data_IF_742404219508
#
_entry.id   IF_742404219508
#
_cell.length_a   1.000
_cell.length_b   1.000
_cell.length_c   1.000
_cell.angle_alpha   90.00
_cell.angle_beta   90.00
_cell.angle_gamma   90.00
#
_symmetry.space_group_name_H-M   'P 1'
#
loop_
_entity.id
_entity.type
_entity.pdbx_description
1 polymer ?
#
# COMPACT_ATOMS: atom_id res chain seq x y z
N UNK A 1 -35.90 -24.89 5.34
CA UNK A 1 -35.54 -23.40 5.64
C UNK A 1 -33.72 -23.88 5.40
N UNK A 2 -33.46 -23.59 3.56
CA UNK A 2 -32.16 -23.66 3.27
C UNK A 2 -31.92 -22.09 3.52
N UNK A 3 -31.29 -21.95 4.50
CA UNK A 3 -30.34 -20.28 4.65
C UNK A 3 -29.10 -20.51 3.54
N UNK A 4 -29.45 -19.83 2.53
CA UNK A 4 -27.93 -19.89 1.48
C UNK A 4 -27.34 -19.15 2.94
N UNK A 5 -25.98 -19.44 3.28
CA UNK A 5 -24.99 -18.90 3.81
C UNK A 5 -24.37 -18.45 2.98
N UNK A 6 -24.54 -16.99 2.41
CA UNK A 6 -23.10 -16.44 1.41
C UNK A 6 -21.83 -17.45 1.12
N UNK A 7 -21.34 -18.07 0.47
CA UNK A 7 -20.13 -18.39 0.31
C UNK A 7 -19.14 -16.93 1.29
N UNK A 8 -18.33 -17.07 2.53
CA UNK A 8 -17.64 -16.23 3.01
C UNK A 8 -15.97 -16.80 1.31
N UNK A 9 -15.57 -15.16 1.04
CA UNK A 9 -15.00 -14.77 0.00
C UNK A 9 -14.13 -13.99 1.15
N UNK A 10 -12.81 -14.80 0.79
CA UNK A 10 -11.34 -14.20 1.76
C UNK A 10 -10.97 -12.71 1.32
N UNK A 11 -11.26 -12.50 -0.23
CA UNK A 11 -10.95 -11.46 -0.48
C UNK A 11 -11.77 -9.75 0.16
N UNK A 12 -12.96 -10.70 0.39
CA UNK A 12 -13.65 -9.41 1.16
C UNK A 12 -13.21 -8.89 2.31
N UNK A 13 -13.79 -7.83 2.80
CA UNK A 13 -13.27 -7.84 4.58
C UNK A 13 -14.74 -7.71 5.11
N UNK A 14 -14.81 -7.68 6.63
CA UNK A 14 -15.93 -8.21 6.87
C UNK A 14 -17.40 -7.18 6.55
N UNK A 15 -17.13 -6.00 6.18
CA UNK A 15 -17.77 -4.92 6.15
C UNK A 15 -18.11 -4.87 4.64
N UNK A 16 -17.16 -5.41 3.63
CA UNK A 16 -17.71 -5.27 2.57
C UNK A 16 -18.38 -6.64 1.97
N UNK A 17 -18.98 -7.99 2.89
CA UNK A 17 -19.62 -8.97 2.75
C UNK A 17 -20.77 -8.57 2.19
N UNK A 18 -21.22 -7.65 2.73
CA UNK A 18 -23.24 -7.40 1.31
C UNK A 18 -22.98 -7.12 0.59
N UNK A 19 -21.36 -6.46 0.06
CA UNK A 19 -21.61 -5.87 -1.52
C UNK A 19 -21.47 -7.42 -2.63
N UNK A 20 -21.03 -9.09 -1.62
CA UNK A 20 -20.36 -9.88 -2.43
C UNK A 20 -22.13 -10.45 -3.25
N UNK A 21 -22.63 -10.42 -2.62
CA UNK A 21 -24.12 -11.22 -2.34
C UNK A 21 -25.39 -10.25 -4.04
N UNK A 22 -24.29 -8.99 -4.35
CA UNK A 22 -24.85 -8.16 -5.74
C UNK A 22 -23.95 -8.54 -6.44
N UNK A 23 -22.77 -8.42 -6.54
CA UNK A 23 -21.82 -9.20 -7.38
C UNK A 23 -21.74 -10.36 -7.72
N UNK A 24 -21.95 -11.36 -7.12
CA UNK A 24 -22.75 -12.82 -7.18
C UNK A 24 -23.99 -12.83 -8.11
N UNK A 25 -24.76 -11.60 -8.05
CA UNK A 25 -25.84 -12.07 -8.98
C UNK A 25 -25.64 -11.27 -10.29
N UNK A 26 -24.90 -10.45 -10.27
CA UNK A 26 -24.39 -9.84 -11.53
C UNK A 26 -23.39 -10.91 -12.08
N UNK A 27 -22.39 -11.89 -11.61
CA UNK A 27 -22.01 -12.64 -12.48
C UNK A 27 -22.36 -13.11 -12.33
N UNK A 28 -23.50 -14.27 -12.09
CA UNK A 28 -24.64 -15.03 -12.49
C UNK A 28 -25.60 -14.85 -13.32
N UNK A 29 -25.92 -13.79 -13.45
CA UNK A 29 -26.84 -12.99 -14.73
C UNK A 29 -25.52 -13.14 -16.16
N UNK A 30 -23.97 -12.83 -16.00
CA UNK A 30 -22.81 -12.77 -17.15
C UNK A 30 -22.76 -13.82 -17.70
N UNK A 31 -23.01 -14.71 -16.56
CA UNK A 31 -22.39 -16.25 -17.50
C UNK A 31 -23.23 -17.16 -17.67
N UNK A 32 -24.78 -16.58 -17.65
CA UNK A 32 -25.78 -17.45 -18.32
C UNK A 32 -25.41 -17.21 -20.11
N UNK A 33 -25.73 -18.39 -20.30
CA UNK A 33 -25.59 -18.65 -21.95
C UNK A 33 -26.31 -17.47 -22.89
N UNK A 34 -27.17 -16.59 -22.54
CA UNK A 34 -28.21 -16.36 -23.13
C UNK A 34 -28.79 -15.04 -22.81
N UNK A 35 -27.91 -14.15 -22.40
CA UNK A 35 -28.44 -13.07 -21.53
C UNK A 35 -29.46 -12.16 -22.54
N UNK A 36 -30.54 -12.19 -22.00
CA UNK A 36 -31.58 -11.51 -22.92
C UNK A 36 -31.25 -9.88 -22.80
N UNK A 37 -32.17 -8.77 -23.49
CA UNK A 37 -32.06 -7.24 -23.35
C UNK A 37 -32.90 -7.30 -21.50
N UNK A 38 -33.51 -8.13 -21.47
CA UNK A 38 -34.14 -7.41 -19.82
C UNK A 38 -32.91 -7.74 -19.08
N UNK A 39 -32.24 -9.43 -18.90
CA UNK A 39 -30.70 -9.17 -18.21
C UNK A 39 -29.76 -8.09 -17.85
N UNK A 40 -29.81 -7.94 -19.46
CA UNK A 40 -28.79 -5.98 -19.23
C UNK A 40 -29.44 -5.36 -18.63
N UNK A 41 -30.55 -4.80 -18.75
CA UNK A 41 -31.50 -3.69 -17.47
C UNK A 41 -31.65 -4.08 -16.32
N UNK A 42 -31.34 -5.53 -15.87
CA UNK A 42 -31.24 -6.06 -14.68
C UNK A 42 -29.93 -5.61 -14.09
N UNK A 43 -28.64 -6.55 -14.61
CA UNK A 43 -27.63 -5.89 -14.66
C UNK A 43 -27.38 -4.19 -14.44
N UNK A 44 -27.19 -3.64 -14.73
CA UNK A 44 -27.63 -2.19 -14.88
C UNK A 44 -28.39 -2.08 -13.00
N UNK A 45 -29.04 -2.01 -13.10
CA UNK A 45 -29.63 -1.68 -11.87
C UNK A 45 -29.38 -2.63 -10.61
N UNK A 46 -28.92 -3.44 -11.15
CA UNK A 46 -27.81 -4.41 -9.92
C UNK A 46 -26.36 -3.52 -9.35
N UNK A 47 -25.79 -2.91 -10.75
CA UNK A 47 -25.01 -1.97 -10.86
C UNK A 47 -24.93 -0.90 -9.98
N UNK A 48 -25.82 0.06 -10.01
CA UNK A 48 -26.75 1.06 -9.35
C UNK A 48 -26.44 0.54 -8.36
N UNK A 49 -27.13 0.01 -7.61
CA UNK A 49 -27.26 -1.17 -6.32
C UNK A 49 -26.05 -0.56 -5.45
N UNK A 50 -25.27 -1.62 -6.22
CA UNK A 50 -23.63 -1.93 -6.01
C UNK A 50 -22.68 -0.34 -5.58
N UNK A 51 -22.78 0.30 -6.53
CA UNK A 51 -22.80 1.84 -6.19
C UNK A 51 -22.78 2.56 -4.85
N UNK A 52 -24.42 2.34 -4.94
CA UNK A 52 -25.15 3.13 -3.60
C UNK A 52 -24.70 2.39 -1.99
N UNK A 53 -24.11 1.18 -2.59
CA UNK A 53 -24.08 0.51 -1.09
C UNK A 53 -22.57 0.67 -0.88
N UNK A 54 -21.65 0.44 -1.67
CA UNK A 54 -19.98 0.78 -1.63
C UNK A 54 -19.89 2.54 -1.33
N UNK A 55 -20.83 3.53 -1.59
CA UNK A 55 -20.85 4.67 -1.34
C UNK A 55 -20.95 4.95 0.40
N UNK A 56 -22.59 3.84 0.75
CA UNK A 56 -22.73 3.98 2.33
C UNK A 56 -21.67 3.68 3.04
N UNK A 57 -21.09 2.34 2.47
CA UNK A 57 -20.17 1.61 3.77
C UNK A 57 -18.91 2.36 3.33
N UNK A 58 -18.37 2.80 2.31
CA UNK A 58 -17.22 4.09 2.50
C UNK A 58 -17.29 5.04 2.97
N UNK A 59 -18.07 5.89 3.00
CA UNK A 59 -18.68 7.29 3.75
C UNK A 59 -18.07 7.15 5.36
N UNK A 60 -18.31 5.97 6.09
CA UNK A 60 -18.59 6.00 7.72
C UNK A 60 -17.46 4.64 7.96
N UNK A 61 -16.38 4.67 7.32
CA UNK A 61 -15.17 3.69 7.76
C UNK A 61 -15.03 4.15 9.14
N UNK A 62 -14.75 3.42 10.10
CA UNK A 62 -13.40 3.46 11.02
C UNK A 62 -11.58 3.41 10.67
N UNK A 63 -11.47 3.93 11.73
CA UNK A 63 -9.79 4.14 11.76
C UNK A 63 -9.47 2.37 11.32
N UNK A 64 -10.01 1.71 12.13
CA UNK A 64 -9.97 -0.04 12.23
C UNK A 64 -9.93 -0.06 10.76
N UNK A 65 -11.50 -0.08 10.35
CA UNK A 65 -11.54 -0.28 8.63
C UNK A 65 -10.86 0.07 7.82
N UNK A 66 -10.50 1.45 7.89
CA UNK A 66 -9.13 1.65 7.15
C UNK A 66 -7.81 1.12 7.25
N UNK A 67 -7.51 0.90 8.34
CA UNK A 67 -5.97 0.21 8.52
C UNK A 67 -6.09 -1.37 7.76
N UNK A 68 -7.28 -1.92 7.39
CA UNK A 68 -7.88 -3.24 6.99
C UNK A 68 -7.94 -3.26 5.27
N UNK A 69 -8.30 -1.64 4.92
CA UNK A 69 -8.23 -1.79 3.68
C UNK A 69 -6.67 -1.30 3.41
N UNK A 70 -6.28 -0.75 3.88
CA UNK A 70 -4.41 -0.51 3.71
C UNK A 70 -3.75 -1.60 3.10
N UNK A 71 -4.08 -2.50 3.81
CA UNK A 71 -3.77 -4.02 4.04
C UNK A 71 -4.21 -5.15 2.56
N UNK A 72 -5.37 -4.69 2.36
CA UNK A 72 -6.10 -5.25 1.56
C UNK A 72 -5.22 -6.19 0.73
N UNK A 73 -5.39 -7.53 0.43
CA UNK A 73 -4.20 -8.36 -0.53
C UNK A 73 -4.81 -8.24 -2.04
N UNK A 74 -5.56 -7.29 -2.19
CA UNK A 74 -5.64 -7.06 -3.66
C UNK A 74 -5.53 -5.88 -4.10
N UNK A 75 -5.45 -5.30 -2.82
CA UNK A 75 -4.31 -3.41 -2.96
C UNK A 75 -3.27 -3.55 -4.23
N UNK A 76 -2.82 -2.72 -5.05
CA UNK A 76 -1.80 -2.53 -5.72
C UNK A 76 -0.63 -2.44 -5.10
N UNK A 77 0.49 -3.07 -5.55
CA UNK A 77 1.59 -2.58 -5.13
C UNK A 77 2.83 -2.26 -5.71
N UNK A 78 3.68 -1.89 -5.77
CA UNK A 78 5.18 -1.09 -5.97
C UNK A 78 4.95 -2.05 -7.48
N UNK A 79 5.08 -2.90 -7.71
CA UNK A 79 5.27 -3.39 -9.05
C UNK A 79 4.18 -3.04 -9.92
N UNK A 80 3.09 -2.95 -9.30
CA UNK A 80 1.57 -2.61 -10.41
C UNK A 80 1.11 -1.38 -10.61
N UNK A 81 2.21 -0.62 -10.04
CA UNK A 81 2.36 1.07 -10.22
C UNK A 81 3.45 0.80 -11.54
N UNK A 82 4.33 0.55 -11.20
CA UNK A 82 5.24 0.76 -12.27
C UNK A 82 4.99 0.25 -13.18
N UNK A 83 4.64 -1.14 -13.63
CA UNK A 83 4.25 -1.60 -14.71
C UNK A 83 3.11 -0.64 -15.71
N UNK A 84 1.94 -0.28 -14.83
CA UNK A 84 0.87 0.31 -15.59
C UNK A 84 1.26 1.77 -15.58
N UNK A 85 2.10 2.97 -14.83
CA UNK A 85 2.31 3.92 -14.74
C UNK A 85 3.84 4.31 -15.62
N UNK A 86 4.68 3.64 -15.84
CA UNK A 86 5.83 3.89 -15.94
C UNK A 86 6.12 3.15 -17.63
N UNK A 87 7.10 3.42 -18.62
CA UNK A 87 8.01 2.52 -19.73
C UNK A 87 9.51 2.77 -18.72
N UNK A 88 9.81 1.66 -19.51
CA UNK A 88 11.37 1.66 -19.44
C UNK A 88 12.39 0.75 -18.66
N UNK A 89 11.09 0.19 -16.59
CA UNK A 89 11.85 0.30 -15.80
C UNK A 89 12.99 -0.89 -16.11
N UNK A 90 14.07 -0.44 -15.53
CA UNK A 90 15.37 -1.17 -15.47
C UNK A 90 15.57 -1.29 -13.86
N UNK A 91 15.77 -2.59 -13.49
CA UNK A 91 15.82 -2.68 -11.90
C UNK A 91 17.58 -2.21 -11.41
N UNK A 92 17.63 -2.28 -10.49
CA UNK A 92 18.43 -1.74 -9.79
C UNK A 92 18.75 -2.95 -8.51
N UNK A 93 19.72 -4.04 -8.43
CA UNK A 93 20.02 -4.80 -7.53
C UNK A 93 21.23 -4.82 -6.49
N UNK A 94 21.08 -5.21 -5.64
CA UNK A 94 21.55 -5.10 -4.46
C UNK A 94 22.37 -4.25 -4.05
N UNK A 95 23.12 -4.42 -2.25
CA UNK A 95 23.66 -3.28 -1.84
C UNK A 95 25.01 -3.07 -2.12
N UNK A 96 25.86 -3.91 -2.86
CA UNK A 96 27.29 -3.84 -2.82
C UNK A 96 27.89 -3.91 -1.53
N UNK A 97 27.25 -4.56 -0.69
CA UNK A 97 27.70 -5.10 0.76
C UNK A 97 27.87 -6.43 1.11
N UNK A 98 26.46 -6.80 0.88
CA UNK A 98 25.58 -8.15 1.62
C UNK A 98 25.54 -8.62 0.58
N UNK A 99 24.36 -8.23 0.23
CA UNK A 99 23.20 -9.10 -1.06
C UNK A 99 22.25 -8.10 -0.94
N UNK A 100 21.30 -8.70 -1.62
CA UNK A 100 19.86 -8.20 -2.52
C UNK A 100 18.71 -8.42 -1.21
N UNK A 101 18.17 -7.30 -1.43
CA UNK A 101 16.31 -7.70 -0.59
C UNK A 101 15.20 -7.27 -1.72
N UNK A 102 14.32 -8.19 -1.65
CA UNK A 102 13.77 -8.17 -2.30
C UNK A 102 12.17 -7.76 -1.81
N UNK A 103 12.46 -7.32 -0.60
CA UNK A 103 11.42 -6.38 -0.27
C UNK A 103 11.23 -4.91 -0.69
N UNK A 104 12.66 -4.50 -0.87
CA UNK A 104 12.56 -3.39 -1.61
C UNK A 104 12.98 -3.21 -3.22
N UNK A 105 11.96 -2.90 -3.76
CA UNK A 105 12.72 -2.79 -5.74
C UNK A 105 13.19 -1.36 -5.76
N UNK A 106 14.08 -1.23 -6.56
CA UNK A 106 14.81 0.25 -6.78
C UNK A 106 15.07 0.11 -8.45
N UNK A 107 15.13 0.91 -9.10
CA UNK A 107 15.04 1.05 -10.33
C UNK A 107 14.71 2.66 -11.63
N UNK A 108 15.22 2.47 -12.64
CA UNK A 108 15.19 3.71 -13.11
C UNK A 108 14.04 3.24 -13.91
N UNK A 109 12.66 4.80 -14.46
CA UNK A 109 11.55 4.32 -15.10
C UNK A 109 11.49 5.88 -16.14
N UNK A 110 10.89 5.68 -16.98
CA UNK A 110 10.63 6.84 -17.29
C UNK A 110 8.83 7.01 -17.49
N UNK A 111 8.67 8.17 -17.36
CA UNK A 111 7.18 8.89 -17.27
C UNK A 111 6.87 10.45 -18.06
N UNK A 112 5.94 10.19 -19.27
CA UNK A 112 5.96 11.59 -19.96
C UNK A 112 7.62 11.72 -20.33
N UNK A 113 8.43 11.11 -20.85
CA UNK A 113 9.38 11.46 -21.24
C UNK A 113 10.49 11.97 -20.08
N UNK A 114 10.55 11.77 -19.05
CA UNK A 114 10.89 12.37 -17.74
C UNK A 114 11.69 11.14 -17.41
N UNK A 115 12.87 11.05 -16.61
CA UNK A 115 13.00 9.69 -16.17
C UNK A 115 12.77 9.96 -14.27
N UNK A 116 12.54 9.03 -13.83
CA UNK A 116 12.70 9.15 -12.24
C UNK A 116 13.44 7.91 -11.80
N UNK A 117 14.05 8.28 -10.56
CA UNK A 117 14.10 6.94 -9.64
C UNK A 117 13.45 6.45 -9.00
N UNK A 118 12.65 5.18 -9.23
CA UNK A 118 11.57 4.75 -8.24
C UNK A 118 12.15 3.82 -7.03
N UNK A 119 11.45 4.19 -5.85
CA UNK A 119 12.00 2.88 -5.05
C UNK A 119 10.82 2.44 -4.28
N UNK A 120 10.68 1.53 -3.97
CA UNK A 120 9.72 0.99 -3.22
C UNK A 120 9.54 -0.41 -2.32
N UNK A 121 8.20 -0.43 -1.01
CA UNK A 121 8.10 -1.56 -0.89
C UNK A 121 7.36 -2.89 -1.74
N UNK A 122 7.80 -3.75 -1.62
CA UNK A 122 7.10 -4.76 -2.56
C UNK A 122 6.68 -5.99 -1.68
N UNK A 123 5.50 -6.22 -1.29
CA UNK A 123 4.90 -7.39 -0.71
C UNK A 123 4.19 -8.53 -1.58
N UNK A 124 4.15 -9.90 -1.64
CA UNK A 124 4.01 -10.91 -2.39
C UNK A 124 2.31 -11.22 -2.56
N UNK A 125 1.81 -11.74 -3.32
CA UNK A 125 0.22 -11.93 -3.74
C UNK A 125 -0.08 -13.47 -2.65
N UNK A 126 0.89 -14.28 -3.34
CA UNK A 126 0.66 -15.31 -2.71
C UNK A 126 1.42 -15.98 -1.56
N UNK A 127 2.02 -17.10 -1.33
CA UNK A 127 2.17 -17.91 0.07
C UNK A 127 4.07 -17.90 -0.28
N UNK A 128 4.33 -18.34 -0.94
CA UNK A 128 5.50 -18.20 -1.72
C UNK A 128 6.00 -17.12 -2.03
N UNK A 129 5.54 -16.26 -2.91
CA UNK A 129 5.82 -14.69 -2.96
C UNK A 129 6.01 -13.93 -1.99
N UNK A 130 5.31 -13.79 -0.62
CA UNK A 130 4.89 -13.18 0.14
C UNK A 130 6.40 -13.56 0.98
N UNK A 131 7.00 -15.09 1.31
CA UNK A 131 8.34 -15.41 1.77
C UNK A 131 9.12 -14.90 1.15
N UNK A 132 8.89 -15.12 -0.03
CA UNK A 132 10.04 -14.58 -1.30
C UNK A 132 10.41 -12.96 -1.08
N UNK A 133 9.63 -11.77 -0.90
CA UNK A 133 9.26 -10.54 -0.36
C UNK A 133 9.52 -10.37 0.87
N UNK A 134 10.03 -11.52 1.79
CA UNK A 134 9.49 -10.87 3.12
C UNK A 134 8.96 -10.25 3.85
N UNK A 135 7.14 -10.88 3.64
CA UNK A 135 6.43 -9.96 4.03
C UNK A 135 6.03 -8.43 3.22
N UNK A 136 6.95 -7.80 2.45
CA UNK A 136 7.24 -6.31 2.46
C UNK A 136 8.21 -5.52 3.80
N UNK A 137 8.93 -6.72 4.87
CA UNK A 137 9.66 -5.88 5.45
C UNK A 137 10.93 -6.06 5.10
N UNK A 138 11.44 -5.02 4.86
CA UNK A 138 13.18 -5.09 4.42
C UNK A 138 14.38 -5.37 5.10
N UNK A 139 14.83 -6.04 4.72
CA UNK A 139 16.46 -6.17 5.65
C UNK A 139 17.26 -5.11 5.10
N UNK A 140 18.39 -5.02 6.57
CA UNK A 140 19.79 -4.19 6.08
C UNK A 140 20.10 -3.30 4.35
N UNK A 141 19.91 -4.96 3.47
CA UNK A 141 20.66 -5.11 2.18
C UNK A 141 19.66 -4.04 1.36
N UNK A 142 18.14 -4.50 1.87
CA UNK A 142 16.80 -3.15 0.99
C UNK A 142 17.23 -1.83 1.68
N UNK A 143 17.57 -1.21 2.78
CA UNK A 143 17.92 -0.14 2.92
C UNK A 143 18.84 0.67 2.17
N UNK A 144 20.07 0.25 2.32
CA UNK A 144 21.27 0.25 1.82
C UNK A 144 21.26 0.09 0.16
N UNK A 145 20.37 -0.76 -0.17
CA UNK A 145 20.07 -0.63 -1.97
C UNK A 145 19.47 0.85 -2.06
N UNK A 146 18.58 0.69 -1.25
CA UNK A 146 17.63 1.85 -1.91
C UNK A 146 18.61 3.42 -1.72
N UNK A 147 19.24 3.56 -0.86
CA UNK A 147 20.29 4.68 -0.59
C UNK A 147 21.32 4.96 -1.64
N UNK A 148 21.57 3.63 -2.01
CA UNK A 148 22.15 3.43 -3.49
C UNK A 148 22.04 4.33 -4.43
N UNK A 149 20.64 3.72 -4.44
CA UNK A 149 19.54 4.12 -5.67
C UNK A 149 19.28 5.79 -5.80
N UNK A 150 18.85 6.48 -4.35
CA UNK A 150 18.92 7.90 -4.04
C UNK A 150 20.33 8.61 -4.38
N UNK A 151 21.67 7.97 -4.09
CA UNK A 151 22.81 8.43 -4.15
C UNK A 151 23.15 8.84 -5.92
N UNK A 152 23.03 7.60 -6.48
CA UNK A 152 22.79 7.65 -8.15
C UNK A 152 22.00 8.63 -9.04
N UNK A 153 20.53 8.80 -8.45
CA UNK A 153 19.62 9.62 -8.54
C UNK A 153 20.15 11.19 -8.77
N UNK A 154 20.80 11.36 -7.52
CA UNK A 154 21.54 12.55 -7.21
C UNK A 154 22.41 13.12 -8.08
N UNK A 155 23.33 12.23 -8.07
CA UNK A 155 24.52 12.07 -9.36
C UNK A 155 24.05 12.92 -10.62
N UNK A 156 23.35 12.59 -10.96
CA UNK A 156 22.35 12.51 -12.43
C UNK A 156 21.33 13.63 -12.46
N UNK A 157 20.65 14.29 -11.16
CA UNK A 157 20.01 14.72 -11.37
C UNK A 157 18.82 14.35 -11.36
N UNK A 158 18.09 13.76 -11.07
CA UNK A 158 16.99 12.55 -11.19
C UNK A 158 15.69 12.78 -9.85
N UNK A 159 14.65 12.99 -10.09
CA UNK A 159 14.22 13.17 -9.14
C UNK A 159 13.55 11.52 -8.70
N UNK A 160 13.84 11.47 -7.49
CA UNK A 160 13.47 10.31 -6.71
C UNK A 160 11.39 10.05 -6.40
N UNK A 161 11.00 8.73 -6.79
CA UNK A 161 9.61 8.70 -6.28
C UNK A 161 9.78 7.59 -5.49
N UNK A 162 8.88 8.11 -3.90
CA UNK A 162 9.60 6.21 -2.97
C UNK A 162 7.40 6.30 -3.19
N UNK A 163 7.42 4.76 -3.12
CA UNK A 163 6.06 3.98 -2.73
C UNK A 163 6.19 3.07 -1.37
N UNK A 164 5.42 3.46 -0.38
CA UNK A 164 5.49 2.90 1.08
C UNK A 164 4.32 1.76 1.06
N UNK A 165 4.50 0.87 1.75
CA UNK A 165 3.70 -0.03 1.65
C UNK A 165 4.57 -1.28 2.30
N UNK A 166 4.75 -1.04 4.00
CA UNK A 166 5.47 -1.88 4.61
C UNK A 166 4.77 -2.24 5.89
N UNK A 167 4.58 -3.53 6.91
CA UNK A 167 4.39 -3.16 8.57
C UNK A 167 5.52 -2.60 8.72
N UNK A 168 6.79 -2.59 8.53
CA UNK A 168 8.05 -2.20 9.22
C UNK A 168 9.10 -2.47 8.47
N UNK A 169 10.28 -2.69 9.08
CA UNK A 169 11.72 -3.28 9.33
C UNK A 169 11.43 -4.54 10.08
N UNK A 170 12.46 -5.52 8.90
CA UNK A 170 12.55 -6.73 8.85
C UNK A 170 12.98 -7.26 10.93
N UNK A 171 12.19 -7.66 12.35
CA UNK A 171 12.93 -7.60 13.47
C UNK A 171 13.42 -8.71 13.56
N UNK A 172 14.28 -9.39 12.65
CA UNK A 172 15.15 -10.93 13.03
C UNK A 172 16.58 -10.19 13.17
N UNK A 173 16.79 -11.50 14.39
CA UNK A 173 18.25 -11.27 14.51
C UNK A 173 19.71 -11.08 13.46
N UNK A 174 19.18 -11.74 12.74
CA UNK A 174 20.17 -11.63 11.26
C UNK A 174 20.04 -10.35 10.93
N UNK A 175 18.97 -9.86 10.54
CA UNK A 175 18.82 -7.74 10.09
C UNK A 175 19.69 -7.36 11.83
N UNK A 176 19.28 -7.45 12.30
CA UNK A 176 19.95 -6.53 13.33
C UNK A 176 21.58 -6.97 13.81
N UNK A 177 21.88 -7.99 14.01
CA UNK A 177 23.65 -8.42 13.38
C UNK A 177 23.81 -7.58 11.94
N UNK A 178 23.70 -7.19 11.18
CA UNK A 178 23.74 -6.74 9.80
C UNK A 178 23.53 -5.28 9.94
N UNK A 179 23.58 -4.40 10.86
CA UNK A 179 22.98 -3.09 11.40
C UNK A 179 21.87 -2.72 10.48
N UNK A 180 20.84 -2.97 10.84
CA UNK A 180 19.24 -2.86 10.92
C UNK A 180 18.94 -1.06 10.64
N UNK A 181 19.19 -1.02 11.89
CA UNK A 181 19.03 0.48 12.96
C UNK A 181 20.27 1.35 12.29
N UNK A 182 21.33 0.93 11.89
CA UNK A 182 22.10 1.83 11.47
C UNK A 182 21.62 1.94 9.81
N UNK A 183 21.50 0.95 8.93
CA UNK A 183 20.52 1.49 7.43
C UNK A 183 19.64 2.25 7.28
N UNK A 184 18.58 2.24 8.48
CA UNK A 184 17.78 3.14 8.56
C UNK A 184 17.89 4.86 8.31
N UNK A 185 19.03 4.68 9.77
CA UNK A 185 19.39 6.10 9.79
C UNK A 185 20.25 6.46 9.24
N UNK A 186 21.12 5.89 8.06
CA UNK A 186 21.68 6.58 7.54
C UNK A 186 20.60 7.12 6.41
N UNK A 187 20.03 6.12 6.21
CA UNK A 187 18.49 6.39 4.80
C UNK A 187 18.34 8.01 5.12
N UNK A 188 17.56 7.86 6.40
CA UNK A 188 17.02 9.48 6.93
C UNK A 188 17.99 10.63 7.20
N UNK A 189 19.28 10.28 7.19
CA UNK A 189 20.54 11.44 7.27
C UNK A 189 21.06 11.94 6.05
N UNK A 190 20.79 10.87 5.07
CA UNK A 190 21.03 10.88 3.61
C UNK A 190 19.90 12.17 3.14
N UNK A 191 18.50 11.01 2.92
CA UNK A 191 17.49 11.91 2.32
C UNK A 191 17.53 13.11 2.73
N UNK A 192 17.30 13.61 3.36
CA UNK A 192 17.26 15.10 4.63
C UNK A 192 18.54 16.05 3.62
N UNK A 193 19.64 15.31 3.10
CA UNK A 193 20.85 16.12 2.23
C UNK A 193 21.00 16.33 0.75
N UNK A 194 19.97 14.89 0.25
CA UNK A 194 19.71 14.91 -1.19
C UNK A 194 19.19 16.51 -1.72
N UNK A 195 19.93 16.52 -3.31
CA UNK A 195 19.63 17.90 -3.59
C UNK A 195 18.47 17.30 -4.89
N UNK A 196 18.13 16.48 -5.45
CA UNK A 196 17.33 15.91 -6.29
C UNK A 196 16.19 16.24 -5.62
N UNK A 197 14.71 16.79 -6.38
CA UNK A 197 13.28 16.19 -5.34
C UNK A 197 13.23 15.37 -5.09
N UNK A 198 12.59 14.97 -3.91
CA UNK A 198 12.20 13.41 -3.75
C UNK A 198 10.94 14.00 -3.21
N UNK A 199 9.89 12.95 -3.91
CA UNK A 199 8.28 12.90 -3.32
C UNK A 199 7.87 11.16 -2.84
N UNK A 200 7.44 11.33 -1.55
CA UNK A 200 6.74 10.17 -1.54
C UNK A 200 5.24 9.62 -1.34
N UNK A 201 4.82 8.38 -1.28
CA UNK A 201 3.84 8.17 -1.58
C UNK A 201 3.45 6.63 -0.74
N UNK A 202 2.48 6.80 0.44
CA UNK A 202 1.95 6.14 0.90
C UNK A 202 0.58 5.37 0.66
N UNK A 203 1.28 4.56 -0.40
CA UNK A 203 0.14 3.80 -1.11
C UNK A 203 -0.86 2.52 -0.46
N UNK A 204 -0.15 1.92 0.54
CA UNK A 204 -1.07 0.92 1.86
C UNK A 204 -0.86 1.02 2.82
N UNK A 205 0.59 0.35 3.84
CA UNK A 205 0.82 0.56 4.89
C UNK A 205 2.12 1.07 5.30
N UNK A 206 2.08 2.37 6.31
CA UNK A 206 3.02 2.85 6.40
C UNK A 206 3.64 2.60 7.69
N UNK A 207 4.54 1.12 8.22
CA UNK A 207 4.93 1.26 9.18
C UNK A 207 6.32 1.67 9.76
N UNK A 208 5.89 2.24 10.80
CA UNK A 208 7.78 2.32 11.64
C UNK A 208 8.93 2.91 10.94
N UNK A 209 9.83 2.75 11.21
CA UNK A 209 11.23 3.09 11.03
C UNK A 209 11.68 2.67 9.22
N UNK A 210 10.53 1.30 9.20
CA UNK A 210 10.19 0.39 7.80
C UNK A 210 9.89 1.56 6.53
N UNK A 211 9.24 1.92 6.81
CA UNK A 211 8.49 3.09 5.98
C UNK A 211 9.29 4.52 6.44
N UNK A 212 9.60 4.83 7.26
CA UNK A 212 10.54 6.18 7.31
C UNK A 212 11.88 6.25 6.66
N UNK A 213 12.51 4.95 6.42
CA UNK A 213 13.53 4.83 5.86
C UNK A 213 13.40 5.37 4.15
N UNK A 214 12.47 5.18 3.54
CA UNK A 214 12.85 5.47 2.38
C UNK A 214 11.35 6.70 2.02
N UNK A 215 10.56 7.42 3.23
CA UNK A 215 9.78 8.63 3.48
C UNK A 215 10.11 9.69 3.82
N UNK A 216 11.44 10.03 4.04
CA UNK A 216 11.71 11.64 4.18
C UNK A 216 12.10 11.68 2.44
N UNK A 217 11.00 13.18 2.61
CA UNK A 217 10.72 13.84 1.38
C UNK A 217 10.74 14.79 1.37
N UNK A 218 10.95 16.20 0.20
CA UNK A 218 10.36 17.09 0.01
C UNK A 218 8.41 17.37 0.33
N UNK A 219 7.83 16.25 -0.01
CA UNK A 219 6.39 16.25 -0.41
C UNK A 219 6.36 14.81 -0.12
N UNK A 220 4.86 14.34 1.12
CA UNK A 220 4.91 13.26 1.24
C UNK A 220 3.02 13.19 0.65
N UNK A 221 2.64 12.20 -0.11
CA UNK A 221 1.69 12.17 -0.13
C UNK A 221 0.81 10.77 0.08
N UNK A 222 -0.25 10.56 0.64
CA UNK A 222 -1.03 9.34 1.37
C UNK A 222 -2.35 9.05 0.13
N UNK A 223 -2.58 7.43 -0.28
CA UNK A 223 -3.58 6.99 -0.82
C UNK A 223 -4.96 7.55 0.19
N UNK A 224 -5.52 7.82 -0.46
CA UNK A 224 -6.95 7.78 0.63
C UNK A 224 -7.34 7.13 2.15
N UNK A 225 -7.30 5.34 2.08
CA UNK A 225 -7.38 4.45 2.78
C UNK A 225 -6.41 4.11 3.25
N UNK A 226 -4.76 4.33 2.66
CA UNK A 226 -3.77 3.97 3.37
C UNK A 226 -3.46 4.28 4.61
N UNK A 227 -2.51 3.94 5.66
CA UNK A 227 -2.16 4.65 6.77
C UNK A 227 -0.25 4.60 7.16
N UNK A 228 -0.09 5.27 8.10
CA UNK A 228 1.04 5.64 8.26
C UNK A 228 1.31 5.86 10.05
N UNK A 229 2.30 5.18 10.44
CA UNK A 229 2.13 5.45 11.95
C UNK A 229 3.60 4.19 12.48
N UNK A 230 4.02 4.69 13.80
CA UNK A 230 5.13 4.48 14.35
C UNK A 230 4.82 2.92 14.32
N UNK A 231 3.69 2.33 15.14
CA UNK A 231 3.13 1.42 15.36
C UNK A 231 2.48 0.43 14.80
N UNK A 232 1.79 -0.72 14.48
CA UNK A 232 0.60 -1.39 14.23
C UNK A 232 -0.40 -1.28 15.42
N UNK A 233 -1.91 -0.95 15.41
CA UNK A 233 -3.19 -0.64 15.56
C UNK A 233 -2.87 -2.18 17.09
N UNK A 234 -2.26 -3.17 16.47
CA UNK A 234 -2.26 -4.27 17.18
C UNK A 234 -1.40 -4.61 18.59
N UNK A 235 -0.44 -3.83 17.80
CA UNK A 235 0.94 -3.94 18.43
C UNK A 235 1.10 -2.59 19.90
N UNK A 236 0.05 -1.31 19.54
CA UNK A 236 0.22 -0.56 20.44
C UNK A 236 -1.20 -0.95 21.62
N UNK A 237 -2.10 -1.63 20.65
CA UNK A 237 -2.92 -2.46 21.75
C UNK A 237 -2.49 -3.26 22.73
N UNK A 238 -1.35 -4.41 22.11
CA UNK A 238 -0.71 -5.44 23.14
C UNK A 238 -0.22 -4.55 23.70
N UNK A 239 0.85 -3.28 23.68
CA UNK A 239 1.61 -2.84 25.02
C UNK A 239 0.31 -2.04 25.57
N UNK A 240 0.06 -1.29 25.44
CA UNK A 240 -1.14 -0.50 26.31
C UNK A 240 -2.10 -1.30 26.87
N UNK A 241 -3.05 -1.54 26.13
CA UNK A 241 -4.06 -2.41 27.23
C UNK A 241 -3.93 -4.13 27.67
N UNK A 242 -2.62 -4.63 26.80
CA UNK A 242 -1.68 -6.02 26.98
C UNK A 242 -3.44 -6.97 26.53
N UNK A 243 -3.96 -6.56 25.58
CA UNK A 243 -5.38 -7.01 24.99
C UNK A 243 -5.12 -6.50 23.45
N UNK A 244 -4.99 -7.76 22.77
CA UNK A 244 -4.51 -7.17 20.71
C UNK A 244 -5.83 -7.06 20.31
N UNK A 245 -7.19 -7.58 21.32
CA UNK A 245 -8.22 -7.30 20.42
C UNK A 245 -8.71 -6.12 20.65
N UNK A 246 -8.22 -4.86 21.12
CA UNK A 246 -8.46 -3.77 21.56
C UNK A 246 -7.94 -2.84 20.07
N UNK A 247 -7.57 -3.46 19.50
CA UNK A 247 -6.81 -2.99 17.69
C UNK A 247 -7.93 -1.90 17.27
N UNK A 248 -8.80 -1.64 17.00
CA UNK A 248 -9.80 -0.66 17.28
C UNK A 248 -10.00 0.52 17.65
N UNK A 249 -9.61 0.40 19.08
CA UNK A 249 -9.46 1.71 19.91
C UNK A 249 -8.02 1.87 19.94
N UNK A 250 -7.28 1.46 19.64
CA UNK A 250 -5.71 1.79 19.17
C UNK A 250 -5.41 2.31 18.01
N UNK A 251 -6.49 2.03 16.44
CA UNK A 251 -6.28 2.78 15.80
C UNK A 251 -7.05 3.97 15.86
N UNK A 252 -7.98 4.14 16.45
CA UNK A 252 -8.85 5.55 16.60
C UNK A 252 -7.50 6.82 17.57
N UNK A 253 -7.32 6.39 18.58
CA UNK A 253 -6.30 7.00 19.51
C UNK A 253 -4.95 7.54 18.55
N UNK A 254 -4.42 6.56 17.81
CA UNK A 254 -3.06 6.64 17.02
C UNK A 254 -3.17 7.50 16.06
N UNK A 255 -4.41 7.84 15.36
CA UNK A 255 -4.66 9.15 14.30
C UNK A 255 -3.80 8.44 13.15
N UNK A 256 -3.97 7.54 12.44
CA UNK A 256 -2.59 7.03 11.46
C UNK A 256 -4.00 7.20 9.94
N UNK A 257 -4.22 7.77 9.63
CA UNK A 257 -5.99 7.33 8.65
C UNK A 257 -5.09 9.28 7.94
N UNK A 258 -5.01 8.86 6.55
CA UNK A 258 -4.77 10.01 5.69
C UNK A 258 -5.13 11.34 5.99
N UNK A 259 -6.40 11.97 6.01
CA UNK A 259 -7.12 12.77 7.01
C UNK A 259 -6.68 13.24 7.51
N UNK A 260 -6.69 12.61 9.16
CA UNK A 260 -6.49 13.18 10.65
C UNK A 260 -4.54 13.31 10.29
N UNK A 261 -3.84 12.76 9.35
CA UNK A 261 -2.55 12.97 8.96
C UNK A 261 -2.64 14.40 8.16
N UNK A 262 -3.34 14.65 7.49
CA UNK A 262 -3.31 15.73 7.15
C UNK A 262 -3.51 16.91 7.81
N UNK A 263 -4.65 16.87 8.82
CA UNK A 263 -5.17 17.51 10.04
C UNK A 263 -3.96 18.05 10.40
N UNK A 264 -3.12 16.93 11.01
CA UNK A 264 -1.85 17.42 11.52
C UNK A 264 -0.67 18.14 11.29
N UNK A 265 -0.96 18.55 9.49
CA UNK A 265 0.52 18.46 8.98
C UNK A 265 1.54 17.91 8.49
N UNK A 266 1.49 16.28 8.60
CA UNK A 266 2.67 15.40 8.86
C UNK A 266 2.24 14.89 7.41
N UNK A 267 1.48 15.23 6.67
CA UNK A 267 1.24 14.89 5.02
C UNK A 267 0.99 16.25 4.49
N UNK A 268 1.18 16.02 2.96
CA UNK A 268 1.07 17.51 1.86
C UNK A 268 0.06 17.22 1.19
N UNK A 269 -0.33 16.36 0.59
CA UNK A 269 -1.82 15.88 0.14
C UNK A 269 -1.98 14.65 0.69
N UNK A 270 -3.86 14.32 0.28
CA UNK A 270 -4.58 12.99 0.42
C UNK A 270 -4.46 12.64 -1.59
N UNK A 271 -4.13 11.97 -1.76
CA UNK A 271 -4.94 11.17 -3.73
C UNK A 271 -6.16 10.12 -3.16
N UNK A 272 -7.17 10.53 -3.86
CA UNK A 272 -8.27 9.95 -3.42
C UNK A 272 -8.32 8.94 -4.31
N UNK A 273 -8.75 7.74 -3.50
CA UNK A 273 -8.86 6.64 -4.49
C UNK A 273 -10.16 6.30 -5.24
N UNK A 274 -10.43 5.20 -6.19
CA UNK A 274 -11.59 4.86 -6.74
C UNK A 274 -12.96 4.73 -5.72
N UNK A 275 -14.10 4.39 -6.08
CA UNK A 275 -15.28 3.91 -5.67
C UNK A 275 -14.94 2.29 -4.93
N UNK A 276 -14.65 2.77 -3.54
CA UNK A 276 -14.93 1.44 -3.14
C UNK A 276 -12.95 1.10 -3.12
N UNK A 277 -12.53 1.73 -2.96
CA UNK A 277 -10.84 1.71 -2.99
C UNK A 277 -9.78 1.11 -4.02
N UNK A 278 -8.60 1.31 -3.82
CA UNK A 278 -7.90 0.87 -5.27
C UNK A 278 -7.67 -0.19 -5.73
N UNK A 279 -8.28 -1.66 -5.12
CA UNK A 279 -8.44 -3.11 -5.14
C UNK A 279 -9.58 -2.97 -5.88
N UNK A 280 -10.49 -2.13 -6.36
CA UNK A 280 -12.02 -2.59 -7.59
C UNK A 280 -12.12 -1.57 -8.41
N UNK A 281 -10.56 -0.66 -8.69
CA UNK A 281 -10.84 -0.12 -9.84
C UNK A 281 -9.48 0.37 -9.93
N UNK A 282 -8.30 -0.53 -10.32
CA UNK A 282 -6.82 -0.67 -10.67
C UNK A 282 -6.34 0.80 -11.87
N UNK A 283 -7.38 0.71 -13.28
CA UNK A 283 -7.21 2.28 -13.98
C UNK A 283 -7.46 3.28 -13.12
N UNK A 284 -8.57 3.12 -12.87
CA UNK A 284 -8.74 4.24 -11.74
C UNK A 284 -7.36 4.69 -11.02
N UNK A 285 -7.27 3.97 -10.31
CA UNK A 285 -6.38 4.24 -9.25
C UNK A 285 -4.71 4.73 -9.60
N UNK A 286 -4.21 4.27 -10.91
CA UNK A 286 -3.42 4.85 -11.55
C UNK A 286 -3.24 5.89 -12.20
N UNK A 287 -4.74 6.10 -12.45
CA UNK A 287 -4.74 7.72 -12.84
C UNK A 287 -4.76 8.58 -12.25
N UNK A 288 -5.21 8.72 -10.88
CA UNK A 288 -5.26 9.42 -9.46
C UNK A 288 -3.98 9.62 -8.78
N UNK A 289 -3.11 8.56 -9.42
CA UNK A 289 -1.59 8.78 -9.22
C UNK A 289 -0.97 9.83 -10.21
#
# INVERSE_FOLDING_TARGET
YNIFMSEYNPNYLDFEQPLLDIENKITAIKTSANASQKDLKKIESLKIDLDKNISKIFSSLSDWQISQIARHPLRPYTLDYIENMFSNFTEIHGDRMFGDDKAIICGFATLDDKSFMLIGHQKGRDSKEKVYRNFGMPKPEGYRKALRAMKLAEKFNIPILTFIDTPGAYPGIDAESRNQSIAIADNLYHMSKIKCPIMSVVIGEGGSGGALAIGVSDKLAMLQYSIYSVISPEGCASILWKDASKANIAAEALSITSDKLLNHELIDRIIPEPLGAAHRNYTAMYSSL
#
